data_IF_419273282576
#
_entry.id   IF_419273282576
#
_cell.length_a   1.000
_cell.length_b   1.000
_cell.length_c   1.000
_cell.angle_alpha   90.00
_cell.angle_beta   90.00
_cell.angle_gamma   90.00
#
_symmetry.space_group_name_H-M   'P 1'
#
loop_
_entity.id
_entity.type
_entity.pdbx_description
1 polymer ?
#
# COMPACT_ATOMS: atom_id res chain seq x y z
N UNK A 1 -44.92 40.92 -23.14
CA UNK A 1 -43.92 40.35 -23.63
C UNK A 1 -42.54 41.18 -23.00
N UNK A 2 -42.27 40.33 -21.83
CA UNK A 2 -40.79 40.43 -21.48
C UNK A 2 -40.05 38.95 -21.83
N UNK A 3 -38.71 39.69 -22.35
CA UNK A 3 -37.27 38.51 -22.62
C UNK A 3 -36.75 38.03 -21.65
N UNK A 4 -37.06 37.70 -20.48
CA UNK A 4 -35.66 36.78 -19.88
C UNK A 4 -34.43 36.35 -20.01
N UNK A 5 -33.75 37.51 -20.02
CA UNK A 5 -31.61 36.52 -20.74
C UNK A 5 -31.54 35.49 -19.63
N UNK A 6 -31.81 34.57 -19.88
CA UNK A 6 -30.89 33.38 -19.62
C UNK A 6 -29.25 34.00 -19.70
N UNK A 7 -29.09 34.25 -18.16
CA UNK A 7 -27.50 34.15 -18.01
C UNK A 7 -27.03 32.71 -18.10
N UNK A 8 -26.16 32.13 -18.50
CA UNK A 8 -25.77 31.59 -18.71
C UNK A 8 -24.53 31.15 -18.09
N UNK A 9 -24.70 30.33 -16.47
CA UNK A 9 -23.77 30.64 -15.56
C UNK A 9 -22.51 29.80 -16.80
N UNK A 10 -21.77 30.40 -17.50
CA UNK A 10 -20.71 29.89 -17.86
C UNK A 10 -19.53 30.61 -17.12
N UNK A 11 -19.00 30.12 -15.96
CA UNK A 11 -17.87 30.63 -15.59
C UNK A 11 -17.67 30.11 -14.29
N UNK A 12 -16.47 28.79 -14.15
CA UNK A 12 -15.72 27.91 -13.26
C UNK A 12 -15.04 26.69 -13.63
N UNK A 13 -14.63 26.59 -14.89
CA UNK A 13 -14.09 25.43 -15.14
C UNK A 13 -12.21 25.25 -14.63
N UNK A 14 -11.26 26.40 -14.14
CA UNK A 14 -10.08 26.17 -14.14
C UNK A 14 -9.24 25.83 -12.51
N UNK A 15 -10.39 26.57 -11.73
CA UNK A 15 -9.68 26.47 -10.23
C UNK A 15 -9.81 24.57 -9.89
N UNK A 16 -10.72 23.77 -10.16
CA UNK A 16 -11.10 22.30 -10.31
C UNK A 16 -9.47 21.62 -10.47
N UNK A 17 -8.83 22.01 -11.15
CA UNK A 17 -7.88 21.33 -11.96
C UNK A 17 -6.54 21.60 -11.40
N UNK A 18 -6.38 22.77 -10.62
CA UNK A 18 -5.47 23.07 -10.19
C UNK A 18 -5.39 22.19 -8.99
N UNK A 19 -6.37 22.72 -7.95
CA UNK A 19 -6.98 21.79 -7.05
C UNK A 19 -6.64 20.12 -6.57
N UNK A 20 -7.62 19.82 -7.88
CA UNK A 20 -7.49 18.36 -8.16
C UNK A 20 -5.62 17.61 -8.05
N UNK A 21 -4.57 18.44 -9.16
CA UNK A 21 -3.66 18.08 -8.71
C UNK A 21 -2.93 18.64 -7.66
N UNK A 22 -2.87 19.57 -6.55
CA UNK A 22 -2.34 20.04 -5.18
C UNK A 22 -3.00 18.37 -4.48
N UNK A 23 -4.12 17.98 -4.82
CA UNK A 23 -4.81 17.01 -3.67
C UNK A 23 -3.94 15.67 -4.26
N UNK A 24 -3.97 15.44 -5.62
CA UNK A 24 -3.46 14.29 -5.97
C UNK A 24 -1.86 14.03 -5.15
N UNK A 25 -1.09 15.52 -5.10
CA UNK A 25 0.41 15.37 -4.72
C UNK A 25 0.12 15.20 -3.02
N UNK A 26 -0.89 15.83 -2.32
CA UNK A 26 -0.94 15.55 -1.07
C UNK A 26 -0.95 13.78 -0.38
N UNK A 27 -2.21 13.83 -1.46
CA UNK A 27 -2.39 12.35 -1.27
C UNK A 27 -1.22 11.25 -1.60
N UNK A 28 -0.50 11.78 -2.61
CA UNK A 28 0.90 11.01 -2.94
C UNK A 28 2.17 11.37 -1.80
N UNK A 29 2.31 12.16 -1.58
CA UNK A 29 2.61 12.51 -0.06
C UNK A 29 2.69 11.19 0.86
N UNK A 30 1.43 11.57 1.50
CA UNK A 30 0.40 11.06 2.32
C UNK A 30 0.99 8.99 2.34
N UNK A 31 0.55 9.19 1.04
CA UNK A 31 0.89 7.45 0.40
C UNK A 31 2.16 7.07 1.10
N UNK A 32 3.01 7.71 0.28
CA UNK A 32 4.64 7.52 0.77
C UNK A 32 5.12 7.76 1.84
N UNK A 33 4.06 8.35 2.91
CA UNK A 33 4.87 8.12 4.21
C UNK A 33 4.06 7.10 4.53
N UNK A 34 2.82 6.97 4.13
CA UNK A 34 2.80 5.38 5.42
C UNK A 34 3.35 4.30 4.52
N UNK A 35 3.56 4.01 3.04
CA UNK A 35 3.88 3.27 2.49
C UNK A 35 5.44 3.20 2.96
N UNK A 36 6.35 3.99 3.76
CA UNK A 36 7.65 3.98 4.29
C UNK A 36 7.72 3.46 5.72
N UNK A 37 6.50 4.39 6.52
CA UNK A 37 5.81 3.19 7.90
C UNK A 37 5.39 1.81 7.68
N UNK A 38 5.61 1.41 7.09
CA UNK A 38 4.85 -0.51 6.46
C UNK A 38 6.06 -0.61 6.39
N UNK A 39 7.00 -0.13 5.22
CA UNK A 39 8.66 -0.86 5.49
C UNK A 39 9.28 -0.88 7.06
N UNK A 40 9.07 0.29 7.90
CA UNK A 40 9.87 0.05 9.04
C UNK A 40 9.11 -0.58 9.52
N UNK A 41 7.71 -0.99 9.98
CA UNK A 41 7.28 -1.72 10.57
C UNK A 41 7.79 -3.54 9.81
N UNK A 42 7.25 -3.56 8.80
CA UNK A 42 8.26 -4.88 8.54
C UNK A 42 9.45 -5.31 8.62
N UNK A 43 10.46 -4.71 9.02
CA UNK A 43 11.53 -4.94 8.95
C UNK A 43 11.47 -4.98 10.45
N UNK A 44 11.16 -4.40 11.40
CA UNK A 44 11.08 -4.66 12.84
C UNK A 44 9.85 -5.55 12.91
N UNK A 45 9.51 -6.57 12.12
CA UNK A 45 8.83 -7.67 12.54
C UNK A 45 7.72 -7.30 13.41
N UNK A 46 7.22 -6.18 12.91
CA UNK A 46 5.64 -5.73 13.93
C UNK A 46 4.62 -5.62 12.54
N UNK A 47 4.32 -6.90 12.51
CA UNK A 47 3.19 -7.00 11.60
C UNK A 47 1.48 -6.53 11.87
N UNK A 48 1.61 -6.25 13.31
CA UNK A 48 0.33 -5.51 13.53
C UNK A 48 -0.22 -3.75 13.13
N UNK A 49 1.13 -3.13 13.23
CA UNK A 49 1.62 -1.73 13.08
C UNK A 49 1.49 -1.65 11.08
N UNK A 50 2.34 -3.34 10.74
CA UNK A 50 1.81 -3.18 9.16
C UNK A 50 0.14 -3.08 8.49
N UNK A 51 0.28 -4.14 9.53
CA UNK A 51 -1.51 -4.21 8.54
C UNK A 51 -2.36 -2.89 8.99
N UNK A 52 -2.17 -2.37 10.06
CA UNK A 52 -3.22 -0.99 10.43
C UNK A 52 -2.15 -0.40 9.55
N UNK A 53 -1.31 0.26 9.26
CA UNK A 53 -0.78 1.44 7.84
C UNK A 53 -1.16 1.07 6.59
N UNK A 54 -1.59 -0.36 6.32
CA UNK A 54 -2.15 -1.16 5.08
C UNK A 54 -3.37 -0.77 4.73
N UNK A 55 -4.03 -0.73 5.44
CA UNK A 55 -5.46 -0.06 6.03
C UNK A 55 -5.55 1.10 5.72
N UNK A 56 -4.61 2.08 6.65
CA UNK A 56 -4.73 3.71 6.28
C UNK A 56 -4.39 3.80 5.05
N UNK A 57 -3.54 3.30 4.32
CA UNK A 57 -3.26 4.04 3.21
C UNK A 57 -4.29 4.03 1.80
N UNK A 58 -5.46 2.98 1.92
CA UNK A 58 -6.15 2.72 0.84
C UNK A 58 -7.13 3.51 0.59
N UNK A 59 -7.43 4.53 1.30
CA UNK A 59 -8.32 5.64 0.88
C UNK A 59 -7.69 6.68 -0.22
N UNK A 60 -6.39 6.95 0.44
CA UNK A 60 -5.29 7.65 -0.98
C UNK A 60 -5.04 7.43 -2.11
N UNK A 61 -5.13 5.97 -2.01
CA UNK A 61 -5.12 5.47 -3.72
C UNK A 61 -6.70 5.30 -4.42
N UNK A 62 -7.58 5.31 -3.55
CA UNK A 62 -8.61 6.03 -4.11
C UNK A 62 -9.13 7.11 -4.40
N UNK A 63 -8.67 8.06 -3.48
CA UNK A 63 -8.30 9.57 -4.04
C UNK A 63 -8.01 9.59 -5.19
N UNK A 64 -6.56 9.06 -5.07
CA UNK A 64 -5.38 9.72 -6.43
C UNK A 64 -6.78 8.77 -7.25
N UNK A 65 -6.94 8.17 -7.44
CA UNK A 65 -7.20 7.32 -8.85
C UNK A 65 -8.82 8.07 -9.24
N UNK A 66 -9.64 8.57 -8.36
CA UNK A 66 -10.53 8.80 -8.68
C UNK A 66 -10.31 10.63 -9.10
N UNK A 67 -9.41 11.38 -8.55
CA UNK A 67 -9.04 12.76 -8.95
C UNK A 67 -8.27 12.78 -10.21
N UNK A 68 -7.37 11.40 -10.52
CA UNK A 68 -6.65 11.47 -12.13
C UNK A 68 -7.50 11.24 -12.90
N UNK A 69 -8.39 11.01 -12.82
CA UNK A 69 -10.06 10.86 -13.75
C UNK A 69 -10.47 12.04 -14.26
N UNK A 70 -10.81 12.56 -13.14
CA UNK A 70 -11.16 14.41 -12.88
C UNK A 70 -10.15 15.44 -14.02
N UNK A 71 -8.89 14.74 -13.67
CA UNK A 71 -7.91 15.70 -13.92
C UNK A 71 -7.53 15.55 -15.96
N UNK A 72 -7.91 14.75 -16.44
CA UNK A 72 -7.73 13.99 -17.79
C UNK A 72 -8.66 14.97 -18.42
N UNK A 73 -10.00 15.06 -17.84
CA UNK A 73 -11.10 15.19 -19.10
C UNK A 73 -11.39 17.10 -18.58
N UNK A 74 -10.26 18.21 -18.23
CA UNK A 74 -10.88 19.25 -17.88
C UNK A 74 -10.20 19.69 -19.01
N UNK A 75 -10.87 20.49 -20.35
CA UNK A 75 -10.58 21.13 -21.76
C UNK A 75 -9.80 22.47 -21.18
N UNK A 76 -8.78 22.62 -21.84
CA UNK A 76 -7.76 23.94 -22.07
C UNK A 76 -8.34 24.81 -21.96
N UNK A 77 -8.28 25.95 -21.04
CA UNK A 77 -7.63 27.66 -21.01
C UNK A 77 -6.55 27.89 -20.87
N UNK A 78 -5.83 28.45 -21.56
CA UNK A 78 -4.39 28.58 -21.62
C UNK A 78 -4.23 29.93 -20.47
N UNK A 79 -4.05 29.04 -19.22
CA UNK A 79 -3.55 30.59 -18.07
C UNK A 79 -2.26 30.01 -17.84
N UNK A 80 -1.37 30.66 -18.08
CA UNK A 80 0.48 30.74 -18.44
C UNK A 80 1.39 30.23 -17.17
N UNK A 81 0.75 30.78 -15.74
CA UNK A 81 0.66 30.79 -14.40
C UNK A 81 0.09 29.43 -13.79
N UNK A 82 -0.94 29.17 -14.21
CA UNK A 82 -1.46 27.83 -13.53
C UNK A 82 -0.89 26.72 -14.32
N UNK A 83 -0.75 26.94 -15.65
CA UNK A 83 0.27 26.01 -16.42
C UNK A 83 2.01 25.56 -15.57
N UNK A 84 2.85 26.37 -15.34
CA UNK A 84 3.67 26.21 -14.61
C UNK A 84 3.65 25.63 -13.58
N UNK A 85 2.93 25.68 -12.15
CA UNK A 85 2.67 25.13 -11.32
C UNK A 85 1.74 23.79 -11.24
N UNK A 86 1.36 23.58 -11.96
CA UNK A 86 0.74 22.16 -12.60
C UNK A 86 1.89 21.06 -12.96
N UNK A 87 2.50 21.97 -13.99
CA UNK A 87 3.77 20.98 -14.76
C UNK A 87 4.84 20.84 -13.09
N UNK A 88 4.79 21.90 -12.56
CA UNK A 88 5.58 21.68 -10.85
C UNK A 88 4.98 20.49 -10.46
N UNK A 89 3.56 20.59 -9.96
CA UNK A 89 2.64 19.53 -9.14
C UNK A 89 3.29 17.84 -9.63
N UNK A 90 3.04 17.60 -11.21
CA UNK A 90 3.07 16.89 -11.80
C UNK A 90 4.55 16.21 -11.74
N UNK A 91 5.73 17.16 -11.61
CA UNK A 91 7.18 16.63 -11.64
C UNK A 91 7.19 16.27 -9.95
N UNK A 92 6.32 16.52 -9.07
CA UNK A 92 6.38 15.97 -7.66
C UNK A 92 5.81 14.50 -7.48
N UNK A 93 4.51 14.85 -7.79
CA UNK A 93 3.50 13.32 -8.13
C UNK A 93 4.62 12.29 -8.91
N UNK A 94 5.28 12.61 -9.95
CA UNK A 94 5.91 11.73 -10.86
C UNK A 94 6.84 10.86 -9.67
N UNK A 95 7.57 11.92 -8.72
CA UNK A 95 9.31 11.62 -8.10
C UNK A 95 8.72 10.93 -6.37
N UNK A 96 7.33 11.36 -6.03
CA UNK A 96 6.52 10.69 -5.38
C UNK A 96 6.13 8.87 -5.51
N UNK A 97 5.74 9.00 -6.66
CA UNK A 97 5.71 7.70 -7.29
C UNK A 97 6.64 6.83 -7.18
N UNK A 98 7.66 7.49 -8.18
CA UNK A 98 9.02 6.38 -7.96
C UNK A 98 9.61 5.98 -6.64
N UNK A 99 9.54 6.87 -5.87
CA UNK A 99 10.05 6.69 -4.22
C UNK A 99 9.22 5.38 -3.93
N UNK A 100 7.69 5.88 -4.43
CA UNK A 100 6.73 4.67 -3.65
C UNK A 100 7.21 3.48 -3.99
N UNK A 101 7.24 2.96 -5.44
CA UNK A 101 7.92 1.72 -6.19
C UNK A 101 8.95 1.34 -5.51
N UNK A 102 9.90 2.23 -5.46
CA UNK A 102 10.73 1.43 -4.91
C UNK A 102 10.87 0.73 -3.45
N UNK A 103 10.10 1.55 -2.61
CA UNK A 103 9.89 1.34 -1.39
C UNK A 103 8.23 -0.05 -1.36
N UNK A 104 7.70 -0.26 -2.13
CA UNK A 104 7.00 -1.13 -2.34
C UNK A 104 7.83 -2.55 -2.33
N UNK A 105 8.62 -2.35 -3.57
CA UNK A 105 9.33 -3.37 -3.97
C UNK A 105 10.66 -3.48 -2.72
N UNK A 106 11.17 -3.15 -1.94
CA UNK A 106 11.91 -3.53 -0.13
C UNK A 106 10.49 -4.36 0.50
N UNK A 107 9.43 -3.57 0.35
CA UNK A 107 8.50 -4.46 1.53
C UNK A 107 7.83 -5.70 0.92
N UNK A 108 7.98 -6.13 -0.57
CA UNK A 108 7.57 -6.89 -1.05
C UNK A 108 8.94 -8.16 -0.92
N UNK A 109 10.07 -8.01 -1.24
CA UNK A 109 11.51 -8.23 -0.42
C UNK A 109 11.14 -9.04 0.86
N UNK A 110 11.17 -8.34 1.75
CA UNK A 110 10.96 -8.39 2.89
C UNK A 110 9.58 -9.33 3.80
N UNK A 111 8.48 -9.43 3.30
CA UNK A 111 7.52 -10.07 3.61
C UNK A 111 7.52 -11.42 2.52
N UNK A 112 8.51 -11.61 1.47
CA UNK A 112 8.27 -13.06 0.62
C UNK A 112 10.04 -13.66 1.83
N UNK A 113 10.69 -12.86 2.34
CA UNK A 113 11.57 -13.45 2.97
C UNK A 113 10.94 -14.06 4.36
N UNK A 114 10.42 -13.05 4.97
CA UNK A 114 9.38 -13.80 6.84
C UNK A 114 8.78 -15.06 5.81
N UNK A 115 7.83 -14.82 5.00
CA UNK A 115 7.43 -15.96 4.13
C UNK A 115 7.56 -17.08 4.27
N UNK A 116 9.42 -17.21 3.44
CA UNK A 116 10.81 -18.22 3.83
C UNK A 116 10.39 -18.83 4.91
N UNK A 117 11.24 -17.97 5.84
CA UNK A 117 11.37 -18.15 7.39
C UNK A 117 10.95 -18.90 7.87
N UNK A 118 8.83 -18.24 7.78
CA UNK A 118 8.01 -18.60 8.76
C UNK A 118 7.76 -20.73 8.05
N UNK A 119 7.82 -20.75 6.63
CA UNK A 119 7.82 -21.89 5.81
C UNK A 119 8.76 -23.06 6.49
N UNK A 120 10.05 -22.49 6.81
CA UNK A 120 11.29 -23.56 7.68
C UNK A 120 10.93 -23.40 8.98
N UNK A 121 10.45 -22.49 9.74
CA UNK A 121 9.99 -22.94 10.90
C UNK A 121 9.12 -24.34 11.14
N UNK A 122 7.85 -23.90 10.11
CA UNK A 122 6.93 -24.91 10.21
C UNK A 122 7.14 -26.30 9.25
N UNK A 123 8.28 -26.36 9.09
CA UNK A 123 8.75 -27.76 8.60
C UNK A 123 9.32 -28.04 9.63
N UNK A 124 10.35 -27.57 10.69
CA UNK A 124 11.41 -28.27 11.37
C UNK A 124 10.15 -28.51 12.64
N UNK A 125 9.26 -27.57 12.73
CA UNK A 125 8.46 -28.11 13.92
C UNK A 125 7.34 -29.18 13.10
N UNK A 126 6.92 -29.32 12.02
CA UNK A 126 6.49 -30.64 11.68
C UNK A 126 7.68 -32.43 11.78
N UNK A 127 8.76 -31.93 11.45
CA UNK A 127 9.85 -32.84 11.96
C UNK A 127 10.06 -33.43 13.31
N UNK A 128 9.93 -31.53 14.09
CA UNK A 128 9.73 -32.09 15.81
C UNK A 128 8.50 -33.14 15.85
N UNK A 129 7.71 -32.78 15.55
CA UNK A 129 6.35 -33.62 15.67
C UNK A 129 6.38 -35.28 15.17
N UNK A 130 7.10 -35.47 14.13
CA UNK A 130 7.54 -36.71 13.80
C UNK A 130 8.33 -37.62 14.43
N UNK A 131 9.37 -36.78 14.65
CA UNK A 131 9.99 -37.23 16.26
C UNK A 131 9.24 -37.74 17.55
N UNK A 132 8.78 -36.64 18.16
CA UNK A 132 8.06 -37.30 19.40
C UNK A 132 7.18 -38.35 18.91
N UNK A 133 5.98 -38.31 17.93
CA UNK A 133 5.37 -39.39 18.02
C UNK A 133 6.21 -40.67 17.72
N UNK A 134 7.61 -40.65 17.25
CA UNK A 134 8.55 -42.45 17.27
C UNK A 134 9.31 -42.84 18.03
N UNK A 135 9.34 -41.58 19.12
CA UNK A 135 9.68 -41.57 20.06
C UNK A 135 9.04 -42.38 21.12
N UNK A 136 7.67 -41.86 21.07
CA UNK A 136 6.71 -42.04 22.11
C UNK A 136 6.39 -43.60 21.97
N UNK A 137 6.27 -43.84 20.77
CA UNK A 137 6.05 -45.41 20.39
C UNK A 137 7.32 -46.37 20.54
N UNK A 138 8.60 -45.54 20.67
CA UNK A 138 9.52 -46.59 21.12
C UNK A 138 9.66 -47.09 22.36
N UNK A 139 9.25 -46.06 23.08
CA UNK A 139 9.08 -46.08 24.53
C UNK A 139 8.18 -46.55 25.23
N UNK A 140 6.98 -46.59 24.77
CA UNK A 140 5.91 -47.41 24.79
C UNK A 140 6.14 -49.14 24.46
N UNK A 141 6.81 -49.59 23.32
CA UNK A 141 7.28 -50.84 23.06
C UNK A 141 7.99 -51.58 24.20
N UNK A 142 9.08 -50.60 24.76
CA UNK A 142 10.09 -50.83 25.33
C UNK A 142 9.78 -51.18 26.59
N UNK A 143 8.21 -50.31 27.09
CA UNK A 143 7.99 -50.77 28.29
C UNK A 143 7.22 -51.88 28.27
N UNK A 144 6.38 -52.49 27.18
CA UNK A 144 6.14 -53.91 27.04
C UNK A 144 6.49 -55.06 27.22
N UNK A 145 8.09 -54.43 26.44
CA UNK A 145 8.81 -55.65 26.88
C UNK A 145 9.31 -55.88 27.90
N UNK A 146 9.54 -54.57 28.98
CA UNK A 146 9.93 -54.62 29.78
C UNK A 146 9.00 -55.19 31.32
N UNK A 147 7.83 -55.61 30.53
CA UNK A 147 6.58 -56.39 31.34
C UNK A 147 6.55 -57.69 30.63
N UNK A 148 7.23 -58.10 29.76
CA UNK A 148 7.06 -59.85 29.52
C UNK A 148 8.04 -60.43 29.64
N UNK A 149 9.38 -59.78 30.32
CA UNK A 149 10.87 -60.64 30.62
C UNK A 149 10.94 -60.64 32.45
#
# INVERSE_FOLDING_TARGET
MKKEIWMSNSNQPDRSRLQNFERINESSVKLLELTTGMLAAAKADDWQTFRDLTGQRVPYFEEIQALKSLAIESESVDNTSETAKIDKLRRNIREEFKKLAKVDAEIFDTINNKKQDLVHQMNEFQQGMVFLKRYSSQVNQERVISKVI
#
